data_IF_500365938571
#
_entry.id   IF_500365938571
#
_cell.length_a   1.000
_cell.length_b   1.000
_cell.length_c   1.000
_cell.angle_alpha   90.00
_cell.angle_beta   90.00
_cell.angle_gamma   90.00
#
_symmetry.space_group_name_H-M   'P 1'
#
loop_
_entity.id
_entity.type
_entity.pdbx_description
1 polymer ?
#
# COMPACT_ATOMS: atom_id res chain seq x y z
N UNK A 1 -37.59 -28.97 12.65
CA UNK A 1 -37.52 -28.00 11.51
C UNK A 1 -36.43 -27.70 10.45
N UNK A 2 -36.09 -27.47 9.29
CA UNK A 2 -34.92 -26.99 8.41
C UNK A 2 -34.06 -26.00 9.04
N UNK A 3 -34.80 -24.81 9.99
CA UNK A 3 -34.31 -23.97 10.74
C UNK A 3 -33.86 -24.05 11.88
N UNK A 4 -34.50 -25.14 12.45
CA UNK A 4 -33.87 -25.61 13.42
C UNK A 4 -32.75 -26.27 13.30
N UNK A 5 -32.02 -27.50 12.31
CA UNK A 5 -31.28 -27.48 12.28
C UNK A 5 -29.95 -26.59 11.41
N UNK A 6 -30.26 -26.16 10.93
CA UNK A 6 -29.88 -24.27 10.79
C UNK A 6 -28.99 -23.64 12.00
N UNK A 7 -29.92 -24.02 13.00
CA UNK A 7 -29.74 -22.99 14.35
C UNK A 7 -28.53 -23.55 15.25
N UNK A 8 -28.99 -25.14 15.22
CA UNK A 8 -28.25 -25.79 15.98
C UNK A 8 -26.48 -26.11 15.52
N UNK A 9 -26.75 -26.23 14.11
CA UNK A 9 -25.27 -26.28 13.41
C UNK A 9 -24.38 -25.08 13.75
N UNK A 10 -24.97 -23.88 13.36
CA UNK A 10 -24.41 -22.12 13.88
C UNK A 10 -24.02 -22.37 15.86
N UNK A 11 -24.93 -23.25 16.28
CA UNK A 11 -24.69 -23.02 17.67
C UNK A 11 -23.46 -24.02 17.69
N UNK A 12 -22.85 -24.85 17.30
CA UNK A 12 -22.34 -25.92 17.24
C UNK A 12 -20.87 -24.88 16.98
N UNK A 13 -20.72 -24.35 15.70
CA UNK A 13 -19.60 -23.74 15.26
C UNK A 13 -19.30 -22.37 16.28
N UNK A 14 -20.22 -21.95 17.17
CA UNK A 14 -20.11 -20.72 17.85
C UNK A 14 -19.30 -21.59 18.75
N UNK A 15 -20.00 -22.48 19.52
CA UNK A 15 -19.05 -23.16 20.96
C UNK A 15 -17.53 -23.21 20.21
N UNK A 16 -17.40 -23.92 19.11
CA UNK A 16 -16.24 -24.49 18.51
C UNK A 16 -14.90 -23.14 18.34
N UNK A 17 -15.80 -21.89 17.99
CA UNK A 17 -15.46 -20.86 18.42
C UNK A 17 -14.70 -20.16 19.24
N UNK A 18 -15.43 -20.22 20.28
CA UNK A 18 -15.38 -19.56 22.16
C UNK A 18 -14.24 -20.41 22.69
N UNK A 19 -14.26 -21.88 22.07
CA UNK A 19 -13.43 -22.62 22.59
C UNK A 19 -12.04 -22.78 22.24
N UNK A 20 -12.09 -22.54 20.74
CA UNK A 20 -10.29 -21.97 20.25
C UNK A 20 -10.16 -20.30 20.74
N UNK A 21 -11.20 -19.78 20.66
CA UNK A 21 -10.76 -18.33 21.53
C UNK A 21 -9.66 -18.22 22.98
N UNK A 22 -10.70 -19.03 23.84
CA UNK A 22 -9.87 -19.16 24.91
C UNK A 22 -8.79 -20.36 25.02
N UNK A 23 -8.56 -21.13 23.95
CA UNK A 23 -7.42 -21.48 23.82
C UNK A 23 -6.03 -20.70 22.85
N UNK A 24 -6.05 -20.40 22.27
CA UNK A 24 -4.83 -19.32 21.56
C UNK A 24 -5.48 -17.84 21.96
N UNK A 25 -5.90 -17.91 23.38
CA UNK A 25 -5.93 -16.58 23.80
C UNK A 25 -5.52 -15.06 23.52
N UNK A 26 -6.88 -15.09 22.19
CA UNK A 26 -7.14 -14.26 21.19
C UNK A 26 -7.70 -12.94 21.99
N UNK A 27 -7.78 -11.96 21.61
CA UNK A 27 -8.15 -10.77 22.40
C UNK A 27 -9.02 -10.29 21.55
N UNK A 28 -10.35 -10.46 21.83
CA UNK A 28 -11.46 -10.20 20.95
C UNK A 28 -12.64 -9.12 21.70
N UNK A 29 -12.78 -7.80 20.79
CA UNK A 29 -13.34 -6.78 21.41
C UNK A 29 -14.75 -7.00 21.83
N UNK A 30 -15.56 -6.76 22.75
CA UNK A 30 -16.90 -7.36 23.72
C UNK A 30 -17.26 -5.32 23.33
N UNK A 31 -18.95 -5.33 23.24
CA UNK A 31 -19.53 -4.43 23.19
C UNK A 31 -19.35 -2.88 23.41
N UNK A 32 -18.58 -3.05 24.78
CA UNK A 32 -18.08 -1.85 25.67
C UNK A 32 -17.09 -1.59 25.33
N UNK A 33 -16.22 -2.53 24.85
CA UNK A 33 -14.61 -2.34 23.94
C UNK A 33 -14.70 -1.07 23.37
N UNK A 34 -15.55 -0.07 23.00
CA UNK A 34 -15.99 0.84 21.82
C UNK A 34 -16.51 1.92 22.40
N UNK A 35 -16.56 1.86 23.60
CA UNK A 35 -17.38 3.15 24.80
C UNK A 35 -16.02 4.12 24.64
N UNK A 36 -16.77 5.18 25.18
CA UNK A 36 -15.41 6.41 25.62
C UNK A 36 -14.87 6.14 26.46
N UNK A 37 -15.51 5.60 27.75
CA UNK A 37 -14.51 5.20 29.01
C UNK A 37 -13.34 4.31 28.73
N UNK A 38 -13.29 3.11 27.48
CA UNK A 38 -12.37 2.54 27.61
C UNK A 38 -11.29 3.12 26.51
N UNK A 39 -11.10 4.03 25.99
CA UNK A 39 -10.16 5.20 25.28
C UNK A 39 -9.26 4.47 25.56
N UNK A 40 -8.30 4.72 26.71
CA UNK A 40 -7.06 4.03 26.59
C UNK A 40 -6.56 2.57 26.91
N UNK A 41 -7.62 1.42 26.81
CA UNK A 41 -7.52 0.22 26.96
C UNK A 41 -7.46 0.01 24.95
N UNK A 42 -8.25 0.62 24.55
CA UNK A 42 -8.03 0.78 23.11
C UNK A 42 -6.76 0.88 22.11
N UNK A 43 -6.14 2.09 23.33
CA UNK A 43 -4.57 2.11 22.53
C UNK A 43 -3.82 1.53 22.56
N UNK A 44 -4.02 0.64 23.55
CA UNK A 44 -2.78 -0.59 24.21
C UNK A 44 -3.12 -2.33 23.88
N UNK A 45 -4.40 -1.82 23.79
CA UNK A 45 -5.10 -3.97 23.24
C UNK A 45 -4.21 -3.84 22.10
N UNK A 46 -4.12 -5.30 21.65
CA UNK A 46 -3.42 -6.03 20.54
C UNK A 46 -4.81 -7.09 20.08
N UNK A 47 -5.80 -6.05 19.64
CA UNK A 47 -6.69 -7.10 19.45
C UNK A 47 -6.52 -8.21 18.45
N UNK A 48 -7.24 -9.04 18.08
CA UNK A 48 -7.63 -10.55 17.29
C UNK A 48 -5.73 -11.27 17.20
N UNK A 49 -5.32 -10.68 18.17
CA UNK A 49 -3.97 -11.71 18.23
C UNK A 49 -3.83 -12.39 19.53
N UNK A 50 -2.82 -13.33 19.55
CA UNK A 50 -1.97 -13.56 21.24
C UNK A 50 -0.82 -13.23 21.24
N UNK A 51 -0.01 -13.01 22.43
CA UNK A 51 1.06 -12.58 22.55
C UNK A 51 2.09 -13.95 21.98
N UNK A 52 1.57 -15.32 22.17
CA UNK A 52 2.36 -16.48 21.23
C UNK A 52 2.30 -15.77 20.31
N UNK A 53 1.03 -15.86 19.46
CA UNK A 53 1.21 -15.19 18.23
C UNK A 53 2.49 -13.86 17.59
N UNK A 54 2.06 -13.08 18.34
CA UNK A 54 2.89 -12.03 18.34
C UNK A 54 4.52 -12.05 18.58
N UNK A 55 5.06 -12.97 19.36
CA UNK A 55 6.27 -13.38 19.56
C UNK A 55 6.60 -14.57 18.30
N UNK A 56 5.89 -15.45 17.80
CA UNK A 56 6.15 -16.04 16.57
C UNK A 56 6.45 -15.07 15.35
N UNK A 57 5.78 -14.13 15.33
CA UNK A 57 5.47 -13.11 13.95
C UNK A 57 7.22 -12.22 13.95
N UNK A 58 7.41 -12.27 14.86
CA UNK A 58 8.80 -10.94 15.52
C UNK A 58 9.95 -12.31 15.40
N UNK A 59 10.05 -13.68 15.96
CA UNK A 59 11.23 -14.47 15.65
C UNK A 59 11.01 -14.67 14.07
N UNK A 60 9.90 -14.80 13.56
CA UNK A 60 10.08 -15.21 12.05
C UNK A 60 10.75 -13.92 11.30
N UNK A 61 10.08 -12.41 11.95
CA UNK A 61 11.28 -11.45 11.26
C UNK A 61 12.33 -11.37 11.27
N UNK A 62 12.94 -11.67 12.58
CA UNK A 62 14.36 -11.91 12.58
C UNK A 62 14.96 -12.91 12.03
N UNK A 63 14.70 -13.91 12.16
CA UNK A 63 15.16 -15.33 11.30
C UNK A 63 15.02 -14.82 9.57
N UNK A 64 14.38 -14.18 9.10
CA UNK A 64 14.30 -13.37 8.00
C UNK A 64 15.24 -12.16 7.75
N UNK A 65 15.39 -11.67 8.36
CA UNK A 65 16.54 -10.79 8.60
C UNK A 65 17.58 -11.26 8.45
N UNK A 66 17.83 -12.29 8.71
CA UNK A 66 19.68 -13.16 9.10
C UNK A 66 19.68 -13.59 7.74
N UNK A 67 18.48 -14.44 7.41
CA UNK A 67 18.83 -15.06 5.85
C UNK A 67 19.06 -14.11 4.90
N UNK A 68 18.12 -12.85 5.00
CA UNK A 68 18.30 -11.65 3.90
C UNK A 68 20.18 -11.47 3.91
N UNK A 69 19.92 -10.97 5.17
CA UNK A 69 22.01 -10.84 5.50
C UNK A 69 22.87 -12.08 4.86
N UNK A 70 22.44 -13.03 5.17
CA UNK A 70 23.29 -14.52 4.44
C UNK A 70 23.01 -14.30 3.10
N UNK A 71 21.66 -13.90 2.57
CA UNK A 71 21.91 -14.20 0.76
C UNK A 71 22.68 -12.73 0.51
N UNK A 72 22.74 -11.80 1.08
CA UNK A 72 23.57 -10.17 0.35
C UNK A 72 25.20 -10.81 0.42
N UNK A 73 25.66 -11.39 1.52
CA UNK A 73 26.73 -12.10 1.79
C UNK A 73 27.36 -13.16 0.99
N UNK A 74 26.27 -14.26 0.77
CA UNK A 74 27.20 -15.06 -0.16
C UNK A 74 27.04 -15.11 -1.82
N UNK A 75 26.22 -13.33 -2.09
CA UNK A 75 26.06 -12.91 -3.91
C UNK A 75 26.71 -11.88 -4.02
N UNK A 76 27.94 -11.19 -3.13
CA UNK A 76 28.48 -9.67 -2.69
C UNK A 76 28.90 -9.17 -4.43
N UNK A 77 29.60 -10.01 -5.05
CA UNK A 77 29.89 -9.88 -6.14
C UNK A 77 29.39 -8.78 -6.94
N UNK A 78 27.57 -10.19 -7.02
CA UNK A 78 26.84 -9.84 -8.30
C UNK A 78 26.12 -8.49 -7.37
N UNK A 79 26.23 -8.15 -6.29
CA UNK A 79 25.59 -7.08 -5.83
C UNK A 79 26.16 -5.66 -6.26
N UNK A 80 27.73 -6.13 -5.87
CA UNK A 80 28.45 -5.10 -6.20
C UNK A 80 28.74 -4.69 -7.48
N UNK A 81 28.76 -5.81 -8.57
CA UNK A 81 28.45 -5.31 -10.05
C UNK A 81 26.95 -4.66 -10.15
N UNK A 82 25.93 -4.93 -9.80
CA UNK A 82 24.86 -4.39 -9.35
C UNK A 82 24.25 -2.76 -9.28
N UNK A 83 24.85 -2.70 -7.74
CA UNK A 83 25.58 -1.11 -7.40
C UNK A 83 25.95 -0.02 -8.52
N UNK A 84 27.19 -0.48 -8.86
CA UNK A 84 27.85 0.54 -10.27
C UNK A 84 26.74 0.15 -11.03
N UNK A 85 25.90 -0.89 -11.55
CA UNK A 85 24.99 -0.19 -12.63
C UNK A 85 24.02 0.66 -12.27
N UNK A 86 23.80 0.53 -11.14
CA UNK A 86 22.55 1.09 -10.57
C UNK A 86 23.33 3.12 -10.83
N UNK A 87 24.44 2.89 -10.21
CA UNK A 87 25.60 4.55 -9.85
C UNK A 87 24.94 5.10 -11.81
N UNK A 88 25.57 4.01 -12.43
CA UNK A 88 25.70 4.74 -13.84
C UNK A 88 24.12 4.64 -14.58
N UNK A 89 23.16 4.43 -13.96
CA UNK A 89 21.63 4.23 -14.50
C UNK A 89 21.34 5.04 -15.71
N UNK A 90 21.36 6.13 -15.21
CA UNK A 90 20.55 7.39 -16.48
C UNK A 90 21.55 7.17 -17.75
N UNK A 91 22.74 6.72 -17.79
CA UNK A 91 23.39 6.65 -18.91
C UNK A 91 22.88 4.95 -19.36
N UNK A 92 23.13 4.22 -18.69
CA UNK A 92 22.61 2.94 -19.53
C UNK A 92 21.12 2.82 -19.93
N UNK A 93 19.95 4.00 -19.60
CA UNK A 93 18.71 3.87 -19.85
C UNK A 93 18.34 3.36 -21.35
N UNK A 94 19.20 3.71 -21.84
CA UNK A 94 19.26 4.19 -23.51
C UNK A 94 19.98 2.52 -24.03
N UNK A 95 21.15 2.58 -23.68
CA UNK A 95 21.88 1.84 -24.12
C UNK A 95 22.06 -0.04 -23.69
N UNK A 96 22.04 -0.18 -22.83
CA UNK A 96 20.90 -1.13 -21.75
C UNK A 96 20.14 -1.08 -20.64
N UNK A 97 18.79 -1.06 -21.36
CA UNK A 97 17.61 -0.94 -20.25
C UNK A 97 17.99 -2.30 -19.14
N UNK A 98 18.02 -3.43 -19.82
CA UNK A 98 17.67 -4.74 -18.87
C UNK A 98 18.80 -4.75 -17.83
N UNK A 99 20.38 -4.39 -17.79
CA UNK A 99 21.09 -3.72 -16.47
C UNK A 99 20.77 -2.42 -15.69
N UNK A 100 19.65 -1.78 -16.16
CA UNK A 100 19.07 -1.06 -15.52
C UNK A 100 17.79 -1.29 -14.55
N UNK A 101 17.32 -2.35 -14.93
CA UNK A 101 16.06 -3.30 -14.66
C UNK A 101 16.82 -4.57 -13.67
N UNK A 102 17.55 -4.97 -13.82
CA UNK A 102 18.42 -5.60 -13.29
C UNK A 102 19.02 -5.20 -11.74
N UNK A 103 19.92 -4.18 -12.19
CA UNK A 103 20.28 -3.43 -11.09
C UNK A 103 19.38 -2.54 -9.98
N UNK A 104 17.91 -2.56 -10.73
CA UNK A 104 16.93 -2.10 -9.58
C UNK A 104 16.13 -3.21 -8.72
N UNK A 105 16.06 -4.75 -9.43
CA UNK A 105 15.80 -5.31 -8.85
C UNK A 105 17.08 -5.86 -7.53
N UNK A 106 18.06 -5.60 -7.91
CA UNK A 106 19.38 -6.25 -6.85
C UNK A 106 19.16 -4.70 -5.94
N UNK A 107 18.96 -3.47 -6.32
CA UNK A 107 18.36 -2.57 -4.87
C UNK A 107 17.23 -2.31 -4.18
N UNK A 108 16.05 -3.40 -4.97
CA UNK A 108 15.09 -3.78 -4.26
C UNK A 108 15.00 -4.71 -3.21
N UNK A 109 15.80 -5.47 -3.34
CA UNK A 109 16.32 -6.90 -2.45
C UNK A 109 17.26 -6.70 -1.62
N UNK A 110 17.88 -5.40 -1.61
CA UNK A 110 19.03 -4.67 -0.42
C UNK A 110 17.70 -3.74 0.06
N UNK A 111 17.11 -3.57 -0.53
CA UNK A 111 16.30 -2.12 0.08
C UNK A 111 14.73 -2.27 -0.37
N UNK A 112 13.98 -3.66 0.00
CA UNK A 112 12.49 -3.85 -0.45
C UNK A 112 11.61 -2.34 -0.33
N UNK A 113 11.75 -1.41 0.88
CA UNK A 113 11.24 -0.07 0.61
C UNK A 113 11.71 1.09 0.44
N UNK A 114 11.23 1.60 -0.79
CA UNK A 114 12.27 2.90 -0.97
C UNK A 114 11.18 4.19 -1.07
N UNK A 115 11.56 5.67 -0.32
CA UNK A 115 10.41 6.18 -0.62
C UNK A 115 11.08 7.47 -1.41
N UNK A 116 10.45 7.66 -1.79
CA UNK A 116 10.45 9.12 -3.12
C UNK A 116 9.45 10.62 -3.10
N UNK A 117 9.00 11.39 -3.22
CA UNK A 117 8.57 11.99 -3.88
C UNK A 117 7.62 12.04 -5.37
N UNK A 118 6.45 12.60 -5.81
CA UNK A 118 6.22 12.51 -7.18
C UNK A 118 7.18 13.20 -7.84
N UNK A 119 7.49 14.09 -7.57
CA UNK A 119 8.41 15.39 -8.18
C UNK A 119 9.87 14.67 -8.71
N UNK A 120 10.86 13.79 -7.82
CA UNK A 120 11.71 13.00 -8.02
C UNK A 120 11.25 11.98 -8.32
N UNK A 121 10.12 11.15 -8.68
CA UNK A 121 9.70 9.81 -9.24
C UNK A 121 10.23 9.22 -10.27
N UNK A 122 10.20 10.47 -11.20
CA UNK A 122 10.83 10.25 -12.96
C UNK A 122 12.13 10.13 -13.04
N UNK A 123 13.09 11.19 -12.06
CA UNK A 123 14.18 11.15 -12.09
C UNK A 123 14.82 9.50 -11.52
N UNK A 124 14.19 9.04 -10.22
CA UNK A 124 14.71 8.40 -9.95
C UNK A 124 14.52 6.74 -10.80
N UNK A 125 12.97 6.55 -10.97
CA UNK A 125 12.57 5.71 -12.57
C UNK A 125 12.21 5.54 -13.55
N UNK A 126 13.25 6.14 -14.08
CA UNK A 126 13.14 6.74 -15.06
C UNK A 126 13.72 5.58 -16.14
N UNK A 127 13.09 5.02 -17.37
CA UNK A 127 13.27 3.89 -17.49
C UNK A 127 12.83 2.40 -17.46
N UNK A 128 12.45 1.94 -16.06
CA UNK A 128 11.84 1.15 -15.45
C UNK A 128 10.40 1.04 -16.15
N UNK A 129 10.06 -0.29 -16.36
CA UNK A 129 9.20 -1.00 -17.53
C UNK A 129 7.54 -0.21 -15.81
N UNK A 130 6.24 -0.50 -17.06
CA UNK A 130 5.17 -0.93 -16.84
C UNK A 130 4.91 -1.96 -15.98
N UNK A 131 4.53 -1.82 -14.40
CA UNK A 131 4.37 -2.96 -13.39
C UNK A 131 5.40 -3.44 -13.23
N UNK A 132 6.70 -2.91 -13.00
CA UNK A 132 7.90 -3.33 -12.17
C UNK A 132 7.80 -3.35 -10.75
N UNK A 133 7.38 -2.53 -10.14
CA UNK A 133 6.96 -2.33 -8.76
C UNK A 133 5.90 -2.68 -8.43
N UNK A 134 6.24 -3.77 -7.44
CA UNK A 134 4.70 -5.00 -6.90
C UNK A 134 3.81 -3.77 -5.92
N UNK A 135 4.00 -2.85 -4.84
CA UNK A 135 3.49 -2.43 -4.44
C UNK A 135 3.58 -0.76 -4.36
N UNK A 136 2.69 0.20 -4.85
CA UNK A 136 3.33 1.92 -4.31
C UNK A 136 1.94 1.92 -3.07
N UNK A 137 2.60 2.73 -2.22
CA UNK A 137 2.54 2.97 -1.11
C UNK A 137 1.95 4.31 -1.81
N UNK A 138 1.36 5.25 -1.59
CA UNK A 138 0.99 6.96 -1.83
C UNK A 138 0.17 7.19 -0.40
N UNK A 139 1.06 7.94 0.12
CA UNK A 139 0.80 8.62 1.62
C UNK A 139 0.34 9.92 0.87
N UNK A 140 -0.80 10.29 2.35
CA UNK A 140 -1.44 12.31 2.15
C UNK A 140 -2.16 11.79 0.53
N UNK A 141 -2.75 10.80 -0.04
CA UNK A 141 -3.32 10.94 -1.12
C UNK A 141 -4.32 11.61 -1.57
N UNK A 142 -5.35 12.17 -0.47
CA UNK A 142 -5.76 13.01 -1.03
C UNK A 142 -5.67 14.78 -1.23
N UNK A 143 -4.09 14.70 -0.77
CA UNK A 143 -3.43 16.05 -1.06
C UNK A 143 -2.39 15.70 -2.47
N UNK A 144 -2.67 14.82 -3.49
CA UNK A 144 -1.87 14.73 -4.38
C UNK A 144 -3.03 14.90 -5.50
N UNK A 145 -2.60 15.37 -6.44
CA UNK A 145 -2.90 15.48 -7.94
C UNK A 145 -2.71 14.30 -8.72
N UNK A 146 -3.64 13.96 -9.35
CA UNK A 146 -3.52 12.55 -9.87
C UNK A 146 -2.59 12.26 -11.18
N UNK A 147 -2.35 13.42 -12.23
CA UNK A 147 -1.62 14.01 -12.71
C UNK A 147 -0.12 13.51 -12.24
N UNK A 148 0.40 13.80 -11.29
CA UNK A 148 1.41 13.57 -10.32
C UNK A 148 1.94 12.07 -10.04
N UNK A 149 0.93 11.50 -9.99
CA UNK A 149 0.88 10.08 -9.82
C UNK A 149 0.83 8.85 -10.80
N UNK A 150 0.45 9.39 -12.20
CA UNK A 150 0.48 8.63 -13.12
C UNK A 150 1.56 7.99 -13.63
N UNK A 151 3.24 8.62 -13.55
CA UNK A 151 4.13 8.08 -13.81
C UNK A 151 4.65 6.89 -12.66
N UNK A 152 3.97 7.07 -11.23
CA UNK A 152 4.17 5.74 -10.39
C UNK A 152 3.18 4.80 -10.52
N UNK A 153 2.22 5.15 -10.36
CA UNK A 153 0.99 3.97 -11.17
C UNK A 153 0.98 3.11 -12.20
N UNK A 154 1.80 3.99 -13.13
CA UNK A 154 2.06 2.64 -14.74
C UNK A 154 3.00 1.47 -14.40
N UNK A 155 3.75 1.90 -12.82
CA UNK A 155 4.82 1.17 -12.77
C UNK A 155 4.69 0.24 -11.77
N UNK A 156 3.37 0.04 -11.17
CA UNK A 156 3.43 -0.41 -10.02
C UNK A 156 2.13 -1.35 -10.70
N UNK A 157 2.10 -2.45 -9.72
CA UNK A 157 0.73 -3.63 -9.87
C UNK A 157 0.02 -3.52 -8.89
N UNK A 158 0.17 -2.85 -7.80
CA UNK A 158 -0.51 -2.86 -6.93
C UNK A 158 -0.37 -1.24 -6.72
N UNK A 159 -1.89 -0.69 -5.66
CA UNK A 159 -1.46 0.47 -5.26
C UNK A 159 -2.26 0.93 -4.11
N UNK A 160 -1.81 1.44 -2.90
CA UNK A 160 -2.63 1.21 -1.58
C UNK A 160 -2.05 3.10 -1.64
N UNK A 161 -3.82 4.08 -1.53
CA UNK A 161 -3.87 5.19 -1.41
C UNK A 161 -3.96 5.40 -0.16
N UNK A 162 -3.41 6.19 1.04
CA UNK A 162 -3.84 6.32 2.29
C UNK A 162 -3.57 8.23 2.15
N UNK A 163 -5.04 8.41 2.75
CA UNK A 163 -4.78 9.56 3.16
C UNK A 163 -6.21 9.61 3.67
N UNK A 164 -7.02 11.04 3.91
CA UNK A 164 -8.04 11.49 4.68
C UNK A 164 -8.91 12.51 3.53
N UNK A 165 -10.16 11.57 3.04
CA UNK A 165 -10.91 12.89 2.50
C UNK A 165 -11.39 13.82 2.91
N UNK A 166 -10.99 13.78 3.73
CA UNK A 166 -11.63 15.27 4.60
C UNK A 166 -11.10 16.54 4.89
N UNK A 167 -10.21 16.08 4.82
CA UNK A 167 -8.18 16.57 5.25
C UNK A 167 -8.48 17.48 3.79
N UNK A 168 -7.21 18.55 3.67
CA UNK A 168 -6.84 19.60 2.59
C UNK A 168 -6.91 18.59 1.39
N UNK A 169 -7.97 19.69 0.32
CA UNK A 169 -7.51 19.15 -1.29
C UNK A 169 -6.61 19.52 -1.86
N UNK A 170 -6.53 19.14 -2.89
CA UNK A 170 -5.19 19.53 -3.92
C UNK A 170 -5.07 20.40 -3.87
N UNK A 171 -3.74 21.19 -3.62
CA UNK A 171 -3.73 22.20 -4.56
C UNK A 171 -3.03 22.81 -5.99
N UNK A 172 -4.04 23.16 -6.80
CA UNK A 172 -4.27 22.64 -8.43
C UNK A 172 -3.76 24.71 -8.48
N UNK A 173 -2.92 24.81 -9.24
CA UNK A 173 -2.64 26.90 -9.82
C UNK A 173 -3.16 26.58 -10.88
N UNK A 174 -3.53 25.89 -11.89
CA UNK A 174 -4.16 26.42 -13.05
C UNK A 174 -5.93 26.76 -12.77
N UNK A 175 -5.92 27.18 -13.45
CA UNK A 175 -7.45 28.16 -13.70
C UNK A 175 -8.82 27.12 -14.04
N UNK A 176 -9.67 26.42 -13.31
CA UNK A 176 -10.72 25.58 -13.65
C UNK A 176 -10.61 25.43 -15.30
N UNK A 177 -11.47 26.31 -15.74
CA UNK A 177 -11.83 26.47 -17.32
C UNK A 177 -10.26 26.22 -18.25
N UNK A 178 -9.29 26.27 -18.10
CA UNK A 178 -8.37 25.66 -18.50
C UNK A 178 -8.11 24.28 -18.50
N UNK A 179 -8.40 23.47 -16.97
CA UNK A 179 -8.61 22.11 -16.76
C UNK A 179 -9.37 21.58 -17.68
N UNK A 180 -10.72 22.33 -17.48
CA UNK A 180 -11.67 21.81 -18.38
C UNK A 180 -11.38 21.72 -19.54
N UNK A 181 -11.04 22.62 -20.83
CA UNK A 181 -10.55 22.72 -21.96
C UNK A 181 -9.82 21.30 -22.45
N UNK A 182 -8.33 21.20 -21.64
CA UNK A 182 -7.81 20.39 -21.91
C UNK A 182 -8.32 18.74 -21.46
N UNK A 183 -9.23 18.76 -20.69
CA UNK A 183 -9.81 17.33 -20.13
C UNK A 183 -10.75 17.18 -21.70
N UNK A 184 -11.59 18.36 -21.73
CA UNK A 184 -12.54 17.64 -22.91
C UNK A 184 -11.72 17.40 -24.11
N UNK A 185 -10.11 18.05 -24.48
CA UNK A 185 -9.77 17.78 -25.63
C UNK A 185 -9.68 16.53 -25.87
N UNK A 186 -8.98 15.80 -24.66
CA UNK A 186 -8.25 14.30 -24.62
C UNK A 186 -9.45 13.54 -23.91
N UNK A 187 -10.92 14.01 -23.76
CA UNK A 187 -11.88 13.03 -23.64
C UNK A 187 -11.55 12.36 -22.13
N UNK A 188 -11.00 13.26 -21.43
CA UNK A 188 -11.00 12.63 -20.13
C UNK A 188 -11.73 12.84 -19.35
N UNK A 189 -12.43 11.68 -18.27
CA UNK A 189 -13.46 12.05 -17.40
C UNK A 189 -12.94 12.95 -16.16
N UNK A 190 -14.01 13.82 -15.75
CA UNK A 190 -14.04 15.18 -14.97
C UNK A 190 -13.12 14.09 -13.24
N UNK A 191 -13.59 12.48 -12.66
CA UNK A 191 -13.21 12.17 -11.60
C UNK A 191 -12.11 12.09 -11.87
N UNK A 192 -11.53 12.14 -13.10
CA UNK A 192 -9.94 11.82 -13.01
C UNK A 192 -8.92 13.09 -13.27
N UNK A 193 -9.89 14.36 -13.71
CA UNK A 193 -9.00 15.36 -13.75
C UNK A 193 -9.70 16.86 -13.23
N UNK A 194 -10.06 16.65 -12.36
CA UNK A 194 -10.70 18.27 -11.83
C UNK A 194 -9.59 19.18 -10.54
N UNK A 195 -10.49 20.50 -10.08
CA UNK A 195 -9.49 20.69 -9.02
C UNK A 195 -9.47 20.15 -7.72
N UNK A 196 -10.52 19.35 -7.48
CA UNK A 196 -10.82 18.78 -6.52
C UNK A 196 -10.72 17.25 -6.73
N UNK A 197 -10.00 16.47 -7.39
CA UNK A 197 -9.46 15.43 -7.57
C UNK A 197 -8.53 14.90 -7.64
N UNK A 198 -8.06 14.25 -6.80
CA UNK A 198 -7.34 13.32 -5.70
C UNK A 198 -7.01 12.12 -6.10
N UNK A 199 -5.85 11.46 -6.11
CA UNK A 199 -5.04 10.44 -5.93
C UNK A 199 -6.45 9.32 -4.88
N UNK A 200 -6.86 10.05 -3.46
CA UNK A 200 -7.56 9.15 -3.35
C UNK A 200 -8.86 9.02 -3.97
N UNK A 201 -9.76 10.23 -4.32
CA UNK A 201 -10.83 10.11 -4.90
C UNK A 201 -10.64 8.98 -6.21
N UNK A 202 -9.77 8.73 -7.00
CA UNK A 202 -9.28 7.91 -8.08
C UNK A 202 -9.25 6.79 -7.72
N UNK A 203 -8.67 6.71 -6.36
CA UNK A 203 -8.76 5.54 -5.69
C UNK A 203 -10.12 4.82 -5.38
N UNK A 204 -11.30 5.48 -4.45
CA UNK A 204 -11.84 5.52 -4.13
C UNK A 204 -13.48 4.92 -5.23
N UNK A 205 -13.12 5.49 -6.27
CA UNK A 205 -13.95 5.85 -7.67
C UNK A 205 -13.76 4.10 -8.36
N UNK A 206 -11.92 3.03 -7.78
CA UNK A 206 -11.67 2.20 -8.44
C UNK A 206 -12.19 1.05 -7.63
N UNK A 207 -12.46 1.32 -6.26
CA UNK A 207 -12.74 0.34 -5.58
C UNK A 207 -14.30 0.06 -6.05
N UNK A 208 -14.62 -1.24 -5.46
CA UNK A 208 -16.12 -1.72 -5.46
C UNK A 208 -16.49 -1.68 -4.10
N UNK A 209 -16.01 -1.10 -2.92
CA UNK A 209 -16.51 -1.60 -1.85
C UNK A 209 -16.07 0.16 -1.38
N UNK A 210 -16.96 0.60 -0.92
CA UNK A 210 -17.71 2.45 -0.78
C UNK A 210 -18.20 2.54 0.45
N UNK A 211 -18.06 3.65 0.89
CA UNK A 211 -18.67 3.78 2.22
C UNK A 211 -19.53 5.43 1.14
N UNK A 212 -20.68 5.40 1.49
CA UNK A 212 -21.57 6.20 1.35
C UNK A 212 -22.24 7.45 2.66
N UNK A 213 -22.27 8.21 2.62
CA UNK A 213 -22.47 9.27 3.34
C UNK A 213 -23.57 9.87 3.05
N UNK A 214 -24.64 9.41 4.05
CA UNK A 214 -26.05 10.23 3.92
C UNK A 214 -25.83 11.80 4.52
N UNK A 215 -26.05 12.19 3.49
CA UNK A 215 -26.51 13.99 3.68
C UNK A 215 -27.70 14.32 5.34
#
# INVERSE_FOLDING_TARGET
TKVQLQLDELNSQLQELEAYRIESKITIPEKDFWSDNNYDERQVTNLWTSDELQYRRAMLFLRAMILHKLLLIANNTTIYYAINDFKDRRKLIDANPDKVHNAWNVMHLIFPVVSTTFASFKSMYGGIPKDFIDYLFIDEAGQAIPQAAVGALYRSKKVVAVGDPIQIEPVVTLESHLIDNIRKNYHVPEYLVSKEASVQSVADNANQYGFWKSD
#
